data_IF_621848084982
#
_entry.id   IF_621848084982
#
_cell.length_a   1.000
_cell.length_b   1.000
_cell.length_c   1.000
_cell.angle_alpha   90.00
_cell.angle_beta   90.00
_cell.angle_gamma   90.00
#
_symmetry.space_group_name_H-M   'P 1'
#
loop_
_entity.id
_entity.type
_entity.pdbx_description
1 polymer ?
#
# COMPACT_ATOMS: atom_id res chain seq x y z
N UNK A 1 12.74 44.08 3.43
CA UNK A 1 12.88 43.14 4.42
C UNK A 1 11.86 42.23 4.96
N UNK A 2 10.88 41.85 5.11
CA UNK A 2 10.06 41.36 6.07
C UNK A 2 10.53 40.43 6.51
N UNK A 3 9.98 40.55 8.06
CA UNK A 3 10.90 39.83 9.41
C UNK A 3 9.36 38.43 9.46
N UNK A 4 10.03 37.23 9.41
CA UNK A 4 9.57 36.16 8.97
C UNK A 4 8.56 35.95 10.90
N UNK A 5 7.38 36.28 10.65
CA UNK A 5 6.70 35.78 12.02
C UNK A 5 7.30 33.90 12.75
N UNK A 6 7.92 34.07 13.66
CA UNK A 6 8.06 33.00 14.41
C UNK A 6 6.64 32.49 15.04
N UNK A 7 5.86 31.38 14.91
CA UNK A 7 4.89 30.81 14.85
C UNK A 7 5.64 30.08 16.38
N UNK A 8 4.78 30.76 17.39
CA UNK A 8 4.96 30.23 19.06
C UNK A 8 3.93 28.69 19.07
N UNK A 9 4.54 27.62 19.27
CA UNK A 9 4.07 26.80 19.46
C UNK A 9 3.76 26.30 21.00
N UNK A 10 2.63 26.22 21.35
CA UNK A 10 2.53 26.04 22.96
C UNK A 10 2.05 24.87 23.41
N UNK A 11 2.74 23.67 23.74
CA UNK A 11 2.15 22.65 24.10
C UNK A 11 1.87 22.69 25.31
N UNK A 12 0.51 22.23 25.76
CA UNK A 12 0.08 22.06 27.05
C UNK A 12 0.55 20.90 28.43
N UNK A 13 0.73 21.12 29.25
CA UNK A 13 1.47 20.36 30.34
C UNK A 13 0.88 18.83 30.54
N UNK A 14 -0.05 18.38 29.47
CA UNK A 14 -0.69 17.12 30.01
C UNK A 14 -0.51 16.55 28.07
N UNK A 15 0.06 17.03 27.03
CA UNK A 15 0.23 16.97 26.18
C UNK A 15 0.96 15.02 26.07
N UNK A 16 -0.01 14.56 25.27
CA UNK A 16 0.82 12.85 24.87
C UNK A 16 1.67 12.94 23.73
N UNK A 17 2.36 13.45 23.47
CA UNK A 17 4.06 12.90 22.30
C UNK A 17 3.90 11.84 21.78
N UNK A 18 3.84 11.03 22.61
CA UNK A 18 4.59 9.64 22.16
C UNK A 18 4.03 8.67 23.46
N UNK A 19 3.59 7.74 23.05
CA UNK A 19 3.07 5.90 23.83
C UNK A 19 3.42 5.12 23.24
N UNK A 20 3.34 4.22 24.43
CA UNK A 20 3.59 2.45 23.94
C UNK A 20 3.03 1.89 24.08
N UNK A 21 2.06 1.05 23.21
CA UNK A 21 0.84 0.33 23.10
C UNK A 21 1.44 -1.12 23.66
N UNK A 22 0.79 -1.64 24.40
CA UNK A 22 1.19 -3.23 24.18
C UNK A 22 -0.34 -3.90 24.13
N UNK A 23 0.07 -4.49 23.29
CA UNK A 23 -0.83 -5.91 22.55
C UNK A 23 -1.25 -7.19 23.23
N UNK A 24 -2.29 -6.58 23.55
CA UNK A 24 -3.04 -8.14 24.20
C UNK A 24 -4.51 -8.73 23.52
N UNK A 25 -3.71 -10.11 23.29
CA UNK A 25 -4.32 -10.86 22.41
C UNK A 25 -5.58 -11.68 23.73
N UNK A 26 -7.10 -11.37 22.77
CA UNK A 26 -7.48 -12.14 23.68
C UNK A 26 -8.08 -12.92 22.39
N UNK A 27 -7.60 -14.41 22.47
CA UNK A 27 -7.56 -15.22 21.73
C UNK A 27 -9.30 -15.68 21.39
N UNK A 28 -10.14 -15.64 20.44
CA UNK A 28 -10.79 -15.52 19.58
C UNK A 28 -10.81 -16.48 18.53
N UNK A 29 -10.85 -17.33 18.24
CA UNK A 29 -10.26 -18.40 16.82
C UNK A 29 -10.59 -17.50 15.51
N UNK A 30 -10.96 -16.50 15.31
CA UNK A 30 -11.20 -15.90 13.76
C UNK A 30 -10.63 -14.09 14.26
N UNK A 31 -9.06 -14.04 14.25
CA UNK A 31 -8.60 -12.89 13.71
C UNK A 31 -7.95 -13.19 12.28
N UNK A 32 -8.55 -12.28 11.68
CA UNK A 32 -8.24 -12.03 9.50
C UNK A 32 -8.10 -11.02 9.36
N UNK A 33 -7.53 -11.22 8.00
CA UNK A 33 -6.49 -9.96 7.10
C UNK A 33 -5.64 -8.93 7.83
N UNK A 34 -6.31 -7.57 8.13
CA UNK A 34 -5.41 -6.70 8.20
C UNK A 34 -4.10 -6.61 9.27
N UNK A 35 -4.55 -7.69 10.38
CA UNK A 35 -3.87 -7.80 11.28
C UNK A 35 -2.61 -8.65 10.93
N UNK A 36 -2.74 -9.19 10.06
CA UNK A 36 -1.93 -9.99 9.24
C UNK A 36 -0.89 -10.24 8.42
N UNK A 37 -1.43 -8.77 8.03
CA UNK A 37 -0.63 -8.07 7.09
C UNK A 37 0.65 -7.31 8.09
N UNK A 38 0.28 -6.37 8.53
CA UNK A 38 1.28 -5.42 9.62
C UNK A 38 2.09 -6.40 10.95
N UNK A 39 1.03 -7.62 11.12
CA UNK A 39 2.14 -8.73 12.07
C UNK A 39 2.84 -9.82 11.01
N UNK A 40 2.82 -9.50 9.63
CA UNK A 40 3.82 -10.66 8.78
C UNK A 40 4.83 -9.21 8.78
N UNK A 41 4.39 -7.87 8.26
CA UNK A 41 5.62 -6.91 8.23
C UNK A 41 6.59 -6.60 9.57
N UNK A 42 5.53 -6.76 10.77
CA UNK A 42 6.46 -6.75 11.84
C UNK A 42 7.49 -7.68 12.37
N UNK A 43 7.14 -9.17 11.74
CA UNK A 43 7.52 -10.24 11.67
C UNK A 43 9.05 -10.56 10.79
N UNK A 44 9.04 -9.62 9.49
CA UNK A 44 9.77 -10.03 8.43
C UNK A 44 11.15 -9.29 8.52
N UNK A 45 12.06 -10.60 8.89
CA UNK A 45 13.42 -10.29 8.72
C UNK A 45 14.63 -9.81 7.79
N UNK A 46 13.56 -9.75 6.54
CA UNK A 46 14.59 -9.39 5.47
C UNK A 46 13.41 -9.59 3.98
N UNK A 47 14.02 -8.14 3.14
CA UNK A 47 13.04 -8.05 1.88
C UNK A 47 12.32 -9.07 0.91
N UNK A 48 13.73 -10.42 0.88
CA UNK A 48 13.24 -11.38 0.30
C UNK A 48 12.22 -12.40 0.88
N UNK A 49 11.88 -12.27 2.29
CA UNK A 49 11.01 -13.15 3.41
C UNK A 49 9.58 -12.66 2.80
N UNK A 50 9.51 -10.87 2.78
CA UNK A 50 8.35 -10.05 2.80
C UNK A 50 7.86 -10.14 1.19
N UNK A 51 8.81 -10.41 0.12
CA UNK A 51 8.51 -10.53 -1.29
C UNK A 51 7.70 -11.78 -1.64
N UNK A 52 8.53 -13.46 -0.86
CA UNK A 52 7.98 -14.21 -1.23
C UNK A 52 6.11 -14.27 -0.20
N UNK A 53 6.03 -13.86 0.78
CA UNK A 53 4.88 -13.95 1.32
C UNK A 53 3.91 -12.73 0.44
N UNK A 54 4.45 -11.52 -0.20
CA UNK A 54 3.52 -11.11 -1.21
C UNK A 54 3.23 -11.42 -2.62
N UNK A 55 3.44 -12.72 -2.94
CA UNK A 55 3.79 -13.08 -4.09
C UNK A 55 2.73 -14.61 -3.88
N UNK A 56 2.72 -15.04 -2.71
CA UNK A 56 1.91 -16.52 -2.09
C UNK A 56 0.95 -15.86 -1.89
N UNK A 57 0.20 -14.35 -0.97
CA UNK A 57 -0.82 -13.85 -0.77
C UNK A 57 -1.62 -13.84 -2.18
N UNK A 58 -1.22 -12.96 -2.98
CA UNK A 58 -1.98 -12.25 -4.24
C UNK A 58 -2.03 -13.55 -5.65
N UNK A 59 -0.94 -14.52 -5.43
CA UNK A 59 -1.08 -15.40 -6.19
C UNK A 59 -2.72 -15.68 -6.58
N UNK A 60 -3.63 -15.69 -6.02
CA UNK A 60 -5.07 -15.97 -5.53
C UNK A 60 -5.15 -14.67 -6.91
N UNK A 61 -4.98 -13.96 -7.13
CA UNK A 61 -4.86 -12.75 -8.78
C UNK A 61 -4.20 -13.22 -9.65
N UNK A 62 -3.37 -14.26 -9.87
CA UNK A 62 -2.64 -14.66 -11.11
C UNK A 62 -3.67 -15.62 -12.13
N UNK A 63 -4.26 -16.20 -10.64
CA UNK A 63 -5.19 -17.90 -11.34
C UNK A 63 -6.30 -17.26 -12.13
N UNK A 64 -6.66 -15.77 -11.51
CA UNK A 64 -7.85 -14.88 -12.85
C UNK A 64 -7.59 -14.56 -13.99
N UNK A 65 -8.55 -14.83 -15.34
CA UNK A 65 -8.68 -14.88 -16.19
C UNK A 65 -8.01 -12.85 -16.08
N UNK A 66 -7.72 -12.48 -17.76
CA UNK A 66 -7.57 -11.26 -17.82
C UNK A 66 -8.42 -10.40 -17.69
N UNK A 67 -9.88 -10.65 -18.14
CA UNK A 67 -11.43 -10.14 -18.23
C UNK A 67 -11.37 -9.82 -16.60
N UNK A 68 -11.53 -10.71 -15.79
CA UNK A 68 -11.91 -10.64 -14.30
C UNK A 68 -10.57 -9.59 -13.21
N UNK A 69 -9.44 -9.65 -14.00
CA UNK A 69 -8.57 -9.30 -13.44
C UNK A 69 -8.66 -7.74 -13.63
N UNK A 70 -8.51 -7.19 -15.33
CA UNK A 70 -9.59 -6.08 -15.33
C UNK A 70 -10.49 -5.47 -14.91
N UNK A 71 -11.41 -6.52 -14.49
CA UNK A 71 -12.66 -5.91 -13.65
C UNK A 71 -12.44 -5.43 -12.09
N UNK A 72 -11.70 -6.57 -11.59
CA UNK A 72 -11.37 -5.51 -10.16
C UNK A 72 -10.75 -4.79 -10.59
N UNK A 73 -9.36 -4.46 -11.02
CA UNK A 73 -8.58 -3.20 -11.08
C UNK A 73 -9.19 -2.35 -11.83
N UNK A 74 -10.59 -2.36 -12.72
CA UNK A 74 -11.57 -0.90 -13.22
C UNK A 74 -12.09 -0.55 -11.50
N UNK A 75 -12.93 -1.54 -11.17
CA UNK A 75 -13.32 -1.52 -9.83
C UNK A 75 -12.52 -0.10 -9.01
N UNK A 76 -11.60 -1.02 -8.62
CA UNK A 76 -10.54 -1.00 -7.28
C UNK A 76 -10.22 0.56 -7.64
N UNK A 77 -9.30 1.04 -8.91
CA UNK A 77 -9.09 2.53 -9.42
C UNK A 77 -10.17 3.67 -9.30
N UNK A 78 -11.29 3.04 -9.40
CA UNK A 78 -12.37 3.77 -9.49
C UNK A 78 -12.53 4.01 -7.82
N UNK A 79 -12.28 3.40 -7.10
CA UNK A 79 -12.70 3.35 -5.84
C UNK A 79 -11.67 3.91 -4.33
N UNK A 80 -10.22 4.10 -5.50
CA UNK A 80 -8.95 4.36 -4.61
C UNK A 80 -8.80 5.72 -4.55
N UNK A 81 -9.81 6.65 -5.49
CA UNK A 81 -9.68 8.33 -5.59
C UNK A 81 -10.60 8.64 -4.32
N UNK A 82 -11.20 7.98 -3.65
CA UNK A 82 -12.43 8.12 -2.80
C UNK A 82 -12.46 7.37 -1.45
N UNK A 83 -11.61 8.56 -0.26
CA UNK A 83 -11.26 8.24 0.99
C UNK A 83 -12.62 7.18 1.42
N UNK A 84 -13.78 8.31 1.13
CA UNK A 84 -15.33 7.60 1.82
C UNK A 84 -15.39 6.10 1.87
N UNK A 85 -14.94 5.93 0.45
CA UNK A 85 -15.25 4.47 -0.29
C UNK A 85 -14.54 3.50 0.63
N UNK A 86 -13.31 3.76 0.27
CA UNK A 86 -12.28 2.92 1.33
C UNK A 86 -12.37 2.59 2.76
N UNK A 87 -12.95 3.55 3.36
CA UNK A 87 -13.89 3.88 4.43
C UNK A 87 -15.21 3.01 4.92
N UNK A 88 -15.84 2.87 4.06
CA UNK A 88 -16.80 2.27 4.54
C UNK A 88 -17.02 0.54 4.07
N UNK A 89 -15.67 0.66 2.87
CA UNK A 89 -15.38 -1.04 2.72
C UNK A 89 -14.83 -1.52 3.96
N UNK A 90 -13.94 -1.08 4.68
CA UNK A 90 -13.54 -1.26 5.97
C UNK A 90 -13.97 -1.10 7.24
N UNK A 91 -15.49 -0.96 7.41
CA UNK A 91 -16.05 -0.85 8.41
C UNK A 91 -17.17 -2.18 7.86
N UNK A 92 -17.30 -2.53 6.28
CA UNK A 92 -18.12 -3.04 6.38
C UNK A 92 -17.64 -4.69 6.53
N UNK A 93 -16.37 -4.46 5.82
CA UNK A 93 -15.36 -5.79 6.58
C UNK A 93 -15.23 -5.78 7.76
N UNK A 94 -15.33 -5.03 8.74
CA UNK A 94 -15.20 -5.16 10.45
C UNK A 94 -16.74 -6.18 11.17
N UNK A 95 -17.40 -5.26 10.46
CA UNK A 95 -18.89 -5.91 10.32
C UNK A 95 -19.09 -6.99 10.28
N UNK A 96 -18.59 -7.50 8.65
CA UNK A 96 -18.47 -8.80 8.46
C UNK A 96 -18.23 -9.84 9.17
N UNK A 97 -16.69 -9.80 9.79
CA UNK A 97 -15.84 -9.84 11.00
C UNK A 97 -16.27 -10.94 12.21
N UNK A 98 -17.04 -9.47 12.61
CA UNK A 98 -17.78 -9.79 13.89
C UNK A 98 -19.20 -11.00 13.80
N UNK A 99 -19.14 -11.13 12.70
CA UNK A 99 -20.70 -12.14 12.09
C UNK A 99 -21.95 -11.09 12.17
N UNK A 100 -22.21 -9.23 12.38
CA UNK A 100 -22.63 -8.70 12.64
C UNK A 100 -23.93 -8.93 11.03
N UNK A 101 -25.28 -10.05 11.40
CA UNK A 101 -26.00 -9.44 10.05
C UNK A 101 -26.76 -8.40 9.75
N UNK A 102 -25.75 -7.29 10.16
CA UNK A 102 -27.00 -6.31 9.84
C UNK A 102 -26.27 -5.92 8.15
N UNK A 103 -27.86 -5.22 7.68
CA UNK A 103 -27.97 -5.15 6.18
C UNK A 103 -26.50 -4.05 6.39
N UNK A 104 -25.78 -3.90 5.07
CA UNK A 104 -24.84 -3.14 4.61
C UNK A 104 -25.17 -1.96 4.08
N UNK A 105 -25.63 -0.93 4.75
CA UNK A 105 -26.37 0.65 3.94
C UNK A 105 -25.31 1.35 3.31
N UNK A 106 -25.42 1.36 2.59
CA UNK A 106 -24.18 2.24 1.26
C UNK A 106 -24.90 3.76 0.76
N UNK A 107 -25.86 3.58 1.97
CA UNK A 107 -26.85 4.96 1.50
C UNK A 107 -25.91 6.42 1.94
N UNK A 108 -24.43 5.93 3.13
CA UNK A 108 -23.53 7.03 2.91
C UNK A 108 -22.23 7.36 1.88
N UNK A 109 -22.79 6.37 0.39
CA UNK A 109 -21.91 7.10 -0.55
C UNK A 109 -22.57 7.58 -1.64
N UNK A 110 -21.98 8.34 -2.08
CA UNK A 110 -22.12 8.99 -3.42
C UNK A 110 -23.07 7.87 -4.57
N UNK A 111 -23.67 8.54 -4.84
CA UNK A 111 -24.82 7.07 -5.89
C UNK A 111 -23.54 6.58 -7.13
N UNK A 112 -22.66 7.94 -7.47
CA UNK A 112 -21.34 7.09 -8.34
C UNK A 112 -20.84 5.91 -7.87
N UNK A 113 -20.68 5.98 -6.59
CA UNK A 113 -19.72 4.93 -5.82
C UNK A 113 -20.41 3.66 -5.62
N UNK A 114 -21.53 3.54 -5.43
CA UNK A 114 -22.42 2.50 -4.61
C UNK A 114 -22.41 1.17 -5.61
N UNK A 115 -22.45 1.93 -7.03
CA UNK A 115 -21.88 0.77 -7.94
C UNK A 115 -21.15 -0.34 -8.12
N UNK A 116 -19.75 0.63 -7.75
CA UNK A 116 -18.49 -0.29 -7.87
C UNK A 116 -18.21 -0.68 -6.65
N UNK A 117 -18.57 -0.21 -5.13
CA UNK A 117 -18.57 -0.88 -3.78
C UNK A 117 -19.88 -2.35 -3.66
N UNK A 118 -21.11 -2.07 -4.48
CA UNK A 118 -22.11 -3.42 -4.50
C UNK A 118 -20.48 -4.15 -5.16
N UNK A 119 -20.49 -4.28 -6.37
CA UNK A 119 -20.16 -5.30 -7.34
C UNK A 119 -18.89 -5.89 -6.77
N UNK A 120 -17.54 -5.19 -5.86
CA UNK A 120 -16.56 -6.01 -5.23
C UNK A 120 -17.17 -6.42 -3.94
N UNK A 121 -18.71 -6.15 -3.08
CA UNK A 121 -18.93 -6.86 -1.76
C UNK A 121 -19.91 -8.13 -2.69
N UNK A 122 -20.48 -8.01 -3.95
CA UNK A 122 -21.17 -9.34 -4.61
C UNK A 122 -19.88 -10.48 -5.04
N UNK A 123 -18.44 -10.26 -4.89
CA UNK A 123 -17.32 -11.01 -4.87
C UNK A 123 -17.60 -11.88 -3.48
N UNK A 124 -17.91 -11.53 -2.67
CA UNK A 124 -18.19 -12.37 -1.04
C UNK A 124 -19.16 -13.17 -0.98
N UNK A 125 -20.40 -13.03 -1.87
CA UNK A 125 -21.44 -13.78 -2.04
C UNK A 125 -21.32 -15.27 -3.00
N UNK A 126 -20.51 -15.23 -3.98
CA UNK A 126 -19.75 -16.26 -4.43
C UNK A 126 -19.07 -17.30 -4.23
N UNK A 127 -18.65 -18.01 -5.10
CA UNK A 127 -17.35 -18.99 -4.81
C UNK A 127 -16.35 -17.90 -4.77
N UNK A 128 -16.05 -16.95 -4.84
CA UNK A 128 -14.79 -16.01 -4.99
C UNK A 128 -14.62 -15.40 -3.76
N UNK A 129 -14.99 -15.96 -2.64
CA UNK A 129 -14.90 -15.48 -1.40
C UNK A 129 -13.69 -15.12 -1.33
N UNK A 130 -12.15 -16.19 -1.69
CA UNK A 130 -10.89 -15.73 -1.79
C UNK A 130 -10.82 -14.85 -2.41
N UNK A 131 -11.26 -14.35 -3.56
CA UNK A 131 -10.57 -12.99 -4.45
C UNK A 131 -11.30 -11.59 -3.39
N UNK A 132 -12.20 -12.07 -3.10
CA UNK A 132 -12.97 -10.77 -1.70
C UNK A 132 -11.93 -10.38 -0.69
N UNK A 133 -11.57 -11.82 -0.31
CA UNK A 133 -10.78 -11.35 0.66
C UNK A 133 -8.84 -10.88 0.48
N UNK A 134 -8.46 -11.26 -1.25
CA UNK A 134 -7.38 -10.67 -1.51
C UNK A 134 -7.63 -8.84 -1.60
N UNK A 135 -8.58 -8.53 -2.37
CA UNK A 135 -9.40 -7.18 -2.57
C UNK A 135 -9.34 -6.32 -1.38
N UNK A 136 -9.61 -7.07 -0.05
CA UNK A 136 -9.76 -6.11 1.17
C UNK A 136 -8.26 -6.23 1.69
N UNK A 137 -7.52 -7.51 1.53
CA UNK A 137 -5.95 -7.14 1.94
C UNK A 137 -5.37 -6.26 0.94
N UNK A 138 -5.64 -6.12 0.03
CA UNK A 138 -5.08 -4.60 -0.92
C UNK A 138 -5.38 -3.71 -0.39
N UNK A 139 -6.51 -3.17 0.21
CA UNK A 139 -7.52 -2.09 0.57
C UNK A 139 -6.39 -1.51 1.79
N UNK A 140 -6.72 -2.62 2.77
CA UNK A 140 -5.96 -2.07 3.96
C UNK A 140 -4.24 -2.12 3.59
N UNK A 141 -3.72 -2.71 2.83
CA UNK A 141 -2.14 -1.94 2.51
C UNK A 141 -2.01 -0.47 2.19
N UNK A 142 -3.12 -0.01 1.89
CA UNK A 142 -2.98 1.60 1.05
C UNK A 142 -3.03 2.24 2.69
N UNK A 143 -3.88 1.87 3.42
CA UNK A 143 -4.03 2.92 4.41
C UNK A 143 -2.30 3.63 5.32
N UNK A 144 -1.78 2.44 5.17
CA UNK A 144 0.16 2.92 4.95
C UNK A 144 0.46 4.22 4.32
N UNK A 145 -0.02 4.18 3.15
CA UNK A 145 0.34 5.10 2.28
C UNK A 145 -0.31 6.45 1.91
N UNK A 146 0.32 7.43 1.67
CA UNK A 146 -0.57 8.75 1.62
C UNK A 146 -1.11 8.56 0.50
N UNK A 147 -2.69 9.51 0.75
CA UNK A 147 -3.02 9.79 -0.68
C UNK A 147 -2.76 10.16 -1.65
N UNK A 148 -1.76 11.07 -1.87
CA UNK A 148 -1.06 11.50 -3.08
C UNK A 148 -0.50 10.24 -3.15
N UNK A 149 0.68 9.58 -2.50
CA UNK A 149 1.25 8.05 -2.97
C UNK A 149 0.46 7.07 -3.61
N UNK A 150 -0.88 7.01 -3.25
CA UNK A 150 -1.60 5.90 -3.97
C UNK A 150 -1.98 6.76 -5.25
N UNK A 151 -2.78 7.85 -5.11
CA UNK A 151 -2.89 8.62 -6.68
C UNK A 151 -1.47 8.64 -7.92
N UNK A 152 -0.54 8.63 -7.40
CA UNK A 152 0.80 8.95 -8.51
C UNK A 152 1.04 7.24 -8.66
N UNK A 153 0.80 6.35 -7.65
CA UNK A 153 0.90 5.10 -8.24
C UNK A 153 -0.34 4.96 -9.19
N UNK A 154 -1.76 4.92 -8.98
CA UNK A 154 -3.05 4.67 -9.74
C UNK A 154 -2.52 4.85 -11.14
N UNK A 155 -1.96 6.17 -11.11
CA UNK A 155 -2.03 7.11 -12.59
C UNK A 155 -1.09 6.26 -12.81
N UNK A 156 -0.14 5.43 -12.99
CA UNK A 156 1.05 4.48 -13.54
C UNK A 156 0.44 4.10 -15.10
N UNK A 157 1.39 3.93 -16.09
CA UNK A 157 1.22 3.13 -17.26
C UNK A 157 2.35 1.82 -16.68
N UNK A 158 1.49 1.12 -17.76
CA UNK A 158 2.31 -0.85 -17.41
C UNK A 158 3.57 -0.52 -17.88
N UNK A 159 4.43 -0.01 -18.41
CA UNK A 159 5.68 0.53 -18.57
C UNK A 159 6.53 1.13 -17.38
N UNK A 160 5.63 2.15 -16.83
CA UNK A 160 6.49 3.00 -15.92
C UNK A 160 6.06 2.53 -14.62
N UNK A 161 4.99 1.54 -13.99
CA UNK A 161 4.36 0.50 -13.46
C UNK A 161 5.68 -0.42 -12.82
N UNK A 162 6.30 -1.48 -14.02
CA UNK A 162 7.16 -1.95 -14.07
C UNK A 162 8.52 -1.45 -13.44
N UNK A 163 8.55 -0.53 -14.16
CA UNK A 163 10.14 -0.25 -13.40
C UNK A 163 10.36 0.72 -12.71
N UNK A 164 8.96 1.56 -11.82
CA UNK A 164 8.64 2.24 -10.47
C UNK A 164 8.91 0.58 -9.25
N UNK A 165 8.57 -0.78 -9.84
CA UNK A 165 8.41 -1.94 -8.95
C UNK A 165 9.60 -2.27 -9.28
N UNK A 166 10.22 -2.63 -10.02
CA UNK A 166 11.95 -2.75 -9.67
C UNK A 166 12.77 -1.73 -9.09
N UNK A 167 12.83 -0.37 -9.09
CA UNK A 167 13.12 0.48 -8.15
C UNK A 167 13.07 0.48 -7.01
N UNK A 168 12.31 0.41 -6.23
CA UNK A 168 11.62 0.13 -4.83
C UNK A 168 12.09 -1.43 -4.47
N UNK A 169 12.14 -2.33 -5.41
CA UNK A 169 12.75 -3.38 -4.86
C UNK A 169 14.32 -3.30 -4.57
N UNK A 170 14.78 -2.80 -5.58
CA UNK A 170 15.95 -2.08 -5.20
C UNK A 170 16.93 -1.63 -3.94
N UNK A 171 15.90 -0.56 -3.79
CA UNK A 171 15.73 0.33 -3.19
C UNK A 171 15.89 -0.59 -1.40
N UNK A 172 14.91 -1.81 -1.25
CA UNK A 172 14.74 -2.48 -0.38
C UNK A 172 15.67 -3.06 -0.60
N UNK A 173 16.09 -4.20 -0.86
CA UNK A 173 18.02 -4.53 -1.22
C UNK A 173 18.68 -4.18 -1.01
N UNK A 174 18.85 -2.71 -0.74
CA UNK A 174 19.90 -1.92 -0.49
C UNK A 174 19.53 -1.65 1.14
N UNK A 175 18.80 -1.61 1.45
CA UNK A 175 18.04 -1.48 2.55
C UNK A 175 18.32 -2.39 3.83
N UNK A 176 17.85 -3.87 3.10
CA UNK A 176 17.99 -5.10 3.98
C UNK A 176 19.62 -5.47 4.10
N UNK A 177 20.81 -4.83 3.28
CA UNK A 177 22.14 -5.03 2.88
C UNK A 177 22.22 -6.35 1.03
N UNK A 178 21.52 -6.61 1.15
CA UNK A 178 20.87 -7.77 0.44
C UNK A 178 21.65 -7.72 -1.13
N UNK A 179 21.66 -5.91 -1.53
CA UNK A 179 22.45 -5.90 -2.54
C UNK A 179 23.65 -4.73 -2.36
N UNK A 180 24.79 -4.65 -2.92
CA UNK A 180 25.71 -3.52 -2.56
C UNK A 180 25.83 -2.50 -3.51
N UNK A 181 26.02 -1.61 -2.87
CA UNK A 181 25.82 -0.04 -3.71
C UNK A 181 26.48 -0.08 -4.96
N UNK A 182 27.54 -0.93 -5.12
CA UNK A 182 28.53 -0.84 -6.11
C UNK A 182 28.26 -1.23 -7.52
N UNK A 183 26.48 -2.27 -7.51
CA UNK A 183 26.51 -2.75 -8.84
C UNK A 183 25.38 -1.80 -9.32
N UNK A 184 24.86 -1.02 -9.45
CA UNK A 184 24.09 -0.21 -9.00
C UNK A 184 23.98 1.34 -9.61
N UNK A 185 24.15 0.84 -11.28
CA UNK A 185 24.75 2.16 -12.13
C UNK A 185 23.21 2.52 -12.72
N UNK A 186 22.00 2.96 -12.37
CA UNK A 186 20.74 3.10 -12.41
C UNK A 186 20.12 4.11 -13.64
N UNK A 187 21.42 4.98 -13.31
CA UNK A 187 21.49 6.19 -14.58
C UNK A 187 21.37 5.99 -15.74
N UNK A 188 22.02 4.75 -16.01
CA UNK A 188 22.15 4.32 -17.77
C UNK A 188 20.93 3.07 -17.72
N UNK A 189 20.35 2.98 -17.24
CA UNK A 189 18.97 1.71 -17.48
C UNK A 189 17.66 2.36 -17.41
N UNK A 190 17.90 3.24 -16.76
CA UNK A 190 16.33 4.12 -16.43
C UNK A 190 16.00 5.51 -17.22
N UNK A 191 15.42 5.40 -17.52
CA UNK A 191 14.71 7.40 -18.06
C UNK A 191 15.10 8.28 -16.67
N UNK A 192 15.07 9.66 -17.11
CA UNK A 192 14.71 10.39 -15.80
C UNK A 192 13.56 10.80 -15.62
N UNK A 193 12.70 10.74 -16.65
CA UNK A 193 10.98 10.38 -15.87
C UNK A 193 11.17 9.74 -14.52
N UNK A 194 11.19 8.20 -15.09
CA UNK A 194 11.27 7.44 -14.22
C UNK A 194 12.22 7.48 -12.77
N UNK A 195 13.23 7.73 -12.93
CA UNK A 195 14.50 8.51 -11.85
C UNK A 195 13.51 9.89 -11.13
N UNK A 196 12.95 10.33 -12.03
CA UNK A 196 12.01 11.68 -11.17
C UNK A 196 10.67 11.09 -10.58
N UNK A 197 9.93 10.57 -11.01
CA UNK A 197 8.40 9.73 -10.31
C UNK A 197 9.43 8.64 -9.25
N UNK A 198 10.47 7.83 -9.11
CA UNK A 198 10.77 6.95 -8.11
C UNK A 198 11.50 8.43 -6.82
N UNK A 199 11.55 8.92 -7.62
CA UNK A 199 12.16 9.95 -6.53
C UNK A 199 10.96 10.69 -5.22
N UNK A 200 10.14 10.91 -6.31
CA UNK A 200 8.86 11.46 -5.64
C UNK A 200 7.79 10.94 -4.89
N UNK A 201 8.00 9.39 -5.03
CA UNK A 201 7.24 7.59 -4.56
C UNK A 201 8.09 8.06 -3.34
N UNK A 202 9.51 7.83 -3.01
CA UNK A 202 10.48 7.71 -2.38
C UNK A 202 9.97 9.01 -1.34
N UNK A 203 10.19 10.14 -1.41
CA UNK A 203 10.09 11.51 -0.95
C UNK A 203 8.50 11.72 -0.15
N UNK A 204 7.33 10.58 -0.46
CA UNK A 204 6.31 11.10 -0.12
C UNK A 204 6.37 9.19 1.19
N UNK A 205 7.33 8.60 1.02
CA UNK A 205 7.82 7.74 2.13
C UNK A 205 8.64 8.15 3.31
N UNK A 206 9.47 9.68 2.95
CA UNK A 206 9.78 10.15 3.87
C UNK A 206 11.36 9.92 3.43
N UNK A 207 11.46 9.31 2.41
CA UNK A 207 13.21 9.10 1.76
C UNK A 207 13.30 10.14 1.04
N UNK A 208 14.31 10.65 1.18
CA UNK A 208 15.27 11.70 0.11
C UNK A 208 16.11 11.04 -0.36
N UNK A 209 16.48 11.23 -1.54
CA UNK A 209 17.74 10.74 -2.04
C UNK A 209 18.45 12.00 -2.00
N UNK A 210 19.66 11.67 -1.73
CA UNK A 210 20.97 12.77 -1.94
C UNK A 210 21.10 13.58 -3.58
N UNK A 211 21.07 14.41 -3.58
CA UNK A 211 20.79 14.62 -5.03
C UNK A 211 22.10 14.84 -6.12
N UNK A 212 23.33 14.59 -4.98
CA UNK A 212 24.66 15.31 -5.54
C UNK A 212 25.62 14.12 -5.78
N UNK A 213 25.13 12.63 -6.06
CA UNK A 213 25.72 11.56 -6.79
C UNK A 213 25.30 10.82 -7.58
N UNK A 214 25.83 9.91 -8.63
CA UNK A 214 25.29 9.10 -9.13
C UNK A 214 24.43 7.85 -9.03
N UNK A 215 25.02 7.41 -7.32
CA UNK A 215 24.55 6.48 -6.60
C UNK A 215 23.45 6.73 -6.06
N UNK A 216 22.62 5.91 -6.05
CA UNK A 216 21.32 6.28 -4.70
C UNK A 216 21.76 6.01 -3.26
N UNK A 217 22.18 7.20 -3.00
CA UNK A 217 22.63 7.02 -1.12
C UNK A 217 21.43 7.12 -0.73
N UNK A 218 20.87 6.18 0.54
CA UNK A 218 19.58 6.37 1.44
C UNK A 218 20.29 6.13 2.41
N UNK A 219 19.15 7.12 3.62
CA UNK A 219 19.63 6.60 5.15
C UNK A 219 18.13 6.49 5.39
N UNK A 220 18.18 5.00 4.96
CA UNK A 220 16.68 4.21 5.74
C UNK A 220 16.23 3.86 6.92
N UNK A 221 15.65 4.74 7.84
CA UNK A 221 15.72 4.39 9.01
C UNK A 221 14.45 3.14 9.27
N UNK A 222 14.18 2.51 9.78
CA UNK A 222 13.34 1.74 10.43
C UNK A 222 11.52 2.03 10.29
N UNK A 223 11.42 3.40 10.49
CA UNK A 223 10.31 3.97 10.43
C UNK A 223 9.69 4.22 8.97
N UNK A 224 10.91 3.84 8.15
CA UNK A 224 10.43 4.10 6.79
C UNK A 224 9.88 3.34 6.34
N UNK A 225 10.23 1.63 6.93
CA UNK A 225 9.94 0.22 6.19
C UNK A 225 8.81 -0.01 5.77
N UNK A 226 7.94 0.04 6.93
CA UNK A 226 6.82 -0.30 6.38
C UNK A 226 5.75 0.49 5.03
N UNK A 227 6.02 1.71 5.28
CA UNK A 227 5.83 2.74 4.02
C UNK A 227 6.69 1.46 2.86
N UNK A 228 7.62 1.35 2.56
CA UNK A 228 8.23 1.10 1.41
C UNK A 228 7.70 -0.62 1.19
N UNK A 229 7.27 -1.10 2.18
CA UNK A 229 7.06 -2.81 2.15
C UNK A 229 5.47 -2.64 1.80
N UNK A 230 4.52 -1.55 1.73
CA UNK A 230 3.08 -1.01 1.38
C UNK A 230 3.69 -1.07 0.09
N UNK A 231 4.34 0.09 -0.35
CA UNK A 231 4.84 0.37 -1.60
C UNK A 231 5.05 -0.53 -2.69
N UNK A 232 6.08 -1.26 -2.21
CA UNK A 232 6.19 -2.91 -2.77
C UNK A 232 4.78 -3.38 -3.49
N UNK A 233 4.22 -3.89 -2.22
CA UNK A 233 3.09 -4.51 -2.36
C UNK A 233 2.06 -4.07 -3.63
N UNK A 234 1.73 -2.93 -3.28
CA UNK A 234 0.44 -1.84 -3.95
C UNK A 234 1.26 -1.92 -5.19
N UNK A 235 2.52 -1.10 -5.52
CA UNK A 235 2.83 -1.64 -6.89
C UNK A 235 2.96 -3.22 -7.91
N UNK A 236 3.05 -4.13 -6.62
CA UNK A 236 3.17 -5.44 -7.07
C UNK A 236 1.88 -5.93 -7.35
N UNK A 237 0.45 -5.76 -6.27
CA UNK A 237 -1.15 -5.85 -6.79
C UNK A 237 -1.63 -5.12 -7.79
N UNK A 238 -1.63 -4.60 -8.55
CA UNK A 238 -1.82 -3.51 -9.11
C UNK A 238 -0.85 -4.34 -10.58
N UNK A 239 0.40 -4.43 -10.46
CA UNK A 239 1.27 -4.61 -12.11
C UNK A 239 0.91 -6.44 -12.04
N UNK A 240 -0.27 -7.18 -11.09
CA UNK A 240 -0.32 -8.53 -11.37
C UNK A 240 -1.74 -8.40 -12.46
N UNK A 241 -2.67 -7.73 -11.65
CA UNK A 241 -3.90 -7.24 -12.03
C UNK A 241 -4.21 -6.52 -13.42
N UNK A 242 -2.89 -6.20 -13.78
CA UNK A 242 -2.86 -5.32 -15.27
C UNK A 242 -1.75 -6.24 -16.20
N UNK A 243 -1.45 -7.45 -15.39
CA UNK A 243 -0.47 -7.99 -16.39
C UNK A 243 -1.12 -9.04 -17.78
N UNK A 244 -1.09 -8.69 -19.31
CA UNK A 244 -1.63 -9.53 -20.39
C UNK A 244 -0.87 -10.78 -19.85
#
# INVERSE_FOLDING_TARGET
>A
MEGGRMEEIVCEEDTVLACKAVQFTISTTDEFSNRRFFETIAVSEDFKSLKRYIQREFSGFTSLNQSHRAEIWSLLSELLLHNEALTVLDSIMEKTERGDGEKLSLDMLDEELRGPVQRLLDYRGTSNTEIFSLVMSFISMLDVLSGQTVDLICGLDMKTLREQLELVEIVLQLADGSLSFCDSNWTNKYSEDSLSLVRELLTSCSLNMCDEEPTLVFKISSKQIPALYAMYSTLYVIYILNMK
#
